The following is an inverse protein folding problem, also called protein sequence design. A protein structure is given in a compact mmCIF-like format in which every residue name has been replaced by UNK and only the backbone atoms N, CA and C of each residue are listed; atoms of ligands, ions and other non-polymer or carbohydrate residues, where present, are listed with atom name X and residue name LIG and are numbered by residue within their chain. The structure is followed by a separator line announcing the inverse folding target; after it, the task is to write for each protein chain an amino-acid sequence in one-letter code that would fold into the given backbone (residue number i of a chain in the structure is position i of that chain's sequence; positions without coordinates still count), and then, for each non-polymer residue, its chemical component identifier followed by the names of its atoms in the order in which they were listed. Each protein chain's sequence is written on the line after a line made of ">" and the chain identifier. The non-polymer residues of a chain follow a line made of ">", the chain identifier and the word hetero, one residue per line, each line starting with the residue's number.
data_IF_215244961248
#
_entry.id   IF_215244961248
#
_cell.length_a   1.000
_cell.length_b   1.000
_cell.length_c   1.000
_cell.angle_alpha   90.00
_cell.angle_beta   90.00
_cell.angle_gamma   90.00
#
_symmetry.space_group_name_H-M   'P 1'
#
loop_
_entity.id
_entity.type
_entity.pdbx_description
1 polymer ?
#
# COMPACT_ATOMS: atom_id res chain seq x y z
N UNK A 1 -25.63 -3.37 17.70
CA UNK A 1 -24.15 -2.32 17.73
C UNK A 1 -23.29 -2.87 16.22
N UNK A 2 -23.22 -1.82 15.71
CA UNK A 2 -22.36 -2.07 13.90
C UNK A 2 -20.95 -2.22 14.19
N UNK A 3 -20.62 -3.39 13.46
CA UNK A 3 -19.14 -3.80 13.25
C UNK A 3 -18.79 -2.81 12.10
N UNK A 4 -17.95 -2.22 11.75
CA UNK A 4 -17.72 -1.50 11.20
C UNK A 4 -16.43 -2.70 10.31
N UNK A 5 -15.72 -3.07 9.21
CA UNK A 5 -14.86 -3.56 8.54
C UNK A 5 -14.47 -3.42 7.21
N UNK A 6 -12.82 -2.89 6.74
CA UNK A 6 -12.18 -2.37 5.35
C UNK A 6 -11.71 -4.42 4.88
N UNK A 7 -11.34 -4.30 3.91
CA UNK A 7 -11.13 -5.49 3.61
C UNK A 7 -10.39 -6.47 4.11
N UNK A 8 -9.88 -8.07 3.93
CA UNK A 8 -8.97 -9.18 4.25
C UNK A 8 -7.52 -7.94 3.77
N UNK A 9 -6.29 -8.26 4.53
CA UNK A 9 -5.21 -8.27 3.74
C UNK A 9 -4.97 -6.25 3.62
N UNK A 10 -5.59 -5.62 5.02
CA UNK A 10 -6.21 -4.36 5.00
C UNK A 10 -5.17 -3.41 4.46
N UNK A 11 -5.27 -2.40 3.55
CA UNK A 11 -4.29 -0.90 3.81
C UNK A 11 -5.06 -0.06 4.35
N UNK A 12 -4.15 0.89 4.60
CA UNK A 12 -4.51 2.61 4.98
C UNK A 12 -5.79 2.87 4.62
N UNK A 13 -6.47 2.72 3.57
CA UNK A 13 -7.87 3.04 3.15
C UNK A 13 -9.30 2.47 3.98
N UNK A 14 -8.70 0.90 4.15
CA UNK A 14 -9.54 -0.04 4.59
C UNK A 14 -9.74 0.32 6.44
N UNK A 15 -7.94 0.53 7.05
CA UNK A 15 -8.16 0.43 8.26
C UNK A 15 -8.54 1.86 9.04
N UNK A 16 -8.49 2.80 8.57
CA UNK A 16 -8.79 4.45 8.61
C UNK A 16 -9.51 4.76 7.93
N UNK A 17 -10.20 4.55 7.22
CA UNK A 17 -11.89 4.63 6.76
C UNK A 17 -13.34 3.99 7.61
N UNK A 18 -12.58 2.75 8.14
CA UNK A 18 -13.60 2.15 9.00
C UNK A 18 -12.89 2.37 10.66
N UNK A 19 -12.32 2.85 11.13
CA UNK A 19 -12.20 3.55 12.07
C UNK A 19 -12.77 5.18 11.79
N UNK A 20 -12.99 5.61 10.69
CA UNK A 20 -13.37 7.09 11.05
C UNK A 20 -15.02 6.46 10.48
N UNK A 21 -15.64 6.04 9.77
CA UNK A 21 -16.84 5.63 9.85
C UNK A 21 -17.89 5.38 11.06
N UNK A 22 -16.95 4.08 11.96
CA UNK A 22 -17.36 4.14 13.09
C UNK A 22 -17.40 5.11 13.96
N UNK A 23 -16.38 6.45 14.02
CA UNK A 23 -16.60 7.60 14.64
C UNK A 23 -18.17 8.43 13.93
N UNK A 24 -17.99 7.99 12.76
CA UNK A 24 -18.98 9.05 12.10
C UNK A 24 -20.52 8.39 12.58
N UNK A 25 -20.68 7.13 12.77
CA UNK A 25 -22.01 6.66 13.38
C UNK A 25 -21.98 6.54 14.69
N UNK A 26 -21.28 6.92 15.39
CA UNK A 26 -21.16 7.51 16.89
C UNK A 26 -21.64 8.85 16.99
N UNK A 27 -21.71 9.61 16.23
CA UNK A 27 -21.77 11.28 16.43
C UNK A 27 -22.97 11.24 16.06
N UNK A 28 -23.29 10.51 15.16
CA UNK A 28 -25.16 10.05 14.67
C UNK A 28 -26.02 9.20 15.52
N UNK A 29 -25.38 9.38 16.37
CA UNK A 29 -26.26 8.41 17.63
C UNK A 29 -26.42 6.46 17.34
N UNK A 30 -25.53 6.23 16.24
CA UNK A 30 -25.78 4.68 15.66
C UNK A 30 -24.46 3.84 16.89
N UNK A 31 -24.39 3.03 17.44
CA UNK A 31 -23.44 2.20 18.43
C UNK A 31 -22.69 1.80 17.54
N UNK A 32 -21.58 1.68 16.93
CA UNK A 32 -20.29 1.32 16.21
C UNK A 32 -19.21 1.31 16.50
N UNK A 33 -18.20 -0.05 15.81
CA UNK A 33 -16.93 -0.18 16.53
C UNK A 33 -16.44 -0.76 15.21
N UNK A 34 -15.11 0.28 15.34
CA UNK A 34 -14.20 -0.42 13.77
C UNK A 34 -13.12 -1.48 14.69
N UNK A 35 -12.96 -2.69 13.57
CA UNK A 35 -12.45 -3.79 13.59
C UNK A 35 -11.26 -3.90 12.64
N UNK A 36 -10.17 -4.08 12.55
CA UNK A 36 -9.90 -4.24 11.23
C UNK A 36 -9.50 -6.04 10.88
N UNK A 37 -9.43 -6.93 9.68
CA UNK A 37 -9.98 -7.80 9.35
C UNK A 37 -7.59 -8.52 8.73
N UNK A 38 -7.04 -8.06 9.49
CA UNK A 38 -5.53 -8.22 9.34
C UNK A 38 -4.71 -7.31 10.03
N UNK A 39 -3.01 -7.42 9.43
CA UNK A 39 -2.27 -6.62 10.41
C UNK A 39 -1.91 -5.44 9.44
N UNK A 40 -1.94 -4.47 10.48
CA UNK A 40 -1.44 -3.12 9.41
C UNK A 40 -0.39 -3.40 9.03
N UNK A 41 0.10 -2.65 7.71
CA UNK A 41 1.07 -2.40 6.79
C UNK A 41 1.84 -1.36 7.86
N UNK A 42 2.99 -0.85 7.03
CA UNK A 42 3.91 0.53 7.57
C UNK A 42 3.39 1.22 7.59
N UNK A 43 2.77 1.90 6.37
CA UNK A 43 2.01 2.83 6.22
C UNK A 43 1.00 3.63 7.23
N UNK A 44 0.21 2.29 7.21
CA UNK A 44 -0.86 2.52 8.46
C UNK A 44 -0.62 2.27 9.96
N UNK A 45 0.14 2.01 9.93
CA UNK A 45 0.96 1.51 11.17
C UNK A 45 1.78 3.51 11.18
N UNK A 46 2.22 3.98 10.66
CA UNK A 46 3.14 5.05 10.75
C UNK A 46 1.65 6.64 11.32
N UNK A 47 0.47 6.38 10.14
CA UNK A 47 -0.43 6.84 10.28
C UNK A 47 -1.51 6.87 12.17
N UNK A 48 -1.36 6.26 12.47
CA UNK A 48 -1.88 5.48 13.80
C UNK A 48 -0.91 6.43 15.02
N UNK A 49 0.51 5.78 14.74
CA UNK A 49 1.30 6.34 15.22
C UNK A 49 1.74 7.92 15.56
N UNK A 50 1.49 8.65 13.96
CA UNK A 50 1.50 9.77 14.11
C UNK A 50 0.25 10.65 14.75
N UNK A 51 -0.83 9.94 14.83
CA UNK A 51 -1.93 10.96 15.10
C UNK A 51 -2.05 10.36 16.66
N UNK A 52 -1.40 9.60 17.22
CA UNK A 52 -1.41 9.29 18.35
C UNK A 52 -3.04 8.39 19.31
N UNK A 53 -3.41 7.50 17.95
CA UNK A 53 -4.59 6.87 18.33
C UNK A 53 -4.42 5.58 18.22
N UNK A 54 -5.23 4.84 18.99
CA UNK A 54 -5.17 3.33 19.08
C UNK A 54 -5.70 2.85 17.45
N UNK A 55 -5.49 1.87 17.08
CA UNK A 55 -5.72 1.32 15.99
C UNK A 55 -6.80 0.26 16.08
N UNK A 56 -7.72 0.10 15.72
CA UNK A 56 -8.72 -0.69 15.74
C UNK A 56 -8.29 -2.55 16.03
N UNK A 57 -9.10 -3.13 16.68
CA UNK A 57 -8.65 -4.35 17.16
C UNK A 57 -8.80 -5.30 15.96
N UNK A 58 -8.07 -6.20 16.11
CA UNK A 58 -8.33 -8.03 15.34
C UNK A 58 -9.62 -8.28 15.22
N UNK A 59 -10.37 -8.62 13.95
CA UNK A 59 -11.43 -9.19 14.33
C UNK A 59 -11.57 -10.19 15.08
N UNK A 60 -11.65 -11.11 15.89
CA UNK A 60 -11.58 -12.60 16.32
C UNK A 60 -13.11 -13.15 16.81
N UNK A 61 -14.23 -12.68 16.03
CA UNK A 61 -15.09 -12.92 16.10
C UNK A 61 -16.10 -13.48 15.35
N UNK A 62 -16.91 -14.34 14.81
CA UNK A 62 -17.99 -14.75 13.66
C UNK A 62 -18.48 -13.50 13.31
N UNK A 63 -18.85 -13.17 12.19
CA UNK A 63 -20.03 -11.45 11.95
C UNK A 63 -21.79 -12.24 11.42
N UNK A 64 -21.33 -13.93 11.49
CA UNK A 64 -22.87 -14.15 11.87
C UNK A 64 -23.90 -13.49 12.31
N UNK A 65 -25.35 -13.35 12.02
CA UNK A 65 -26.10 -12.44 12.30
C UNK A 65 -25.91 -11.10 13.20
N UNK A 66 -24.87 -10.62 12.96
CA UNK A 66 -24.48 -9.08 13.28
C UNK A 66 -24.39 -8.10 12.12
N UNK A 67 -24.98 -6.98 12.67
CA UNK A 67 -24.51 -6.01 12.31
C UNK A 67 -23.58 -4.97 11.43
N UNK A 68 -23.36 -5.23 10.21
CA UNK A 68 -22.06 -4.75 9.77
C UNK A 68 -21.89 -4.00 8.33
N UNK A 69 -21.09 -3.15 8.93
CA UNK A 69 -20.74 -1.57 7.92
C UNK A 69 -19.84 -1.98 7.43
N UNK A 70 -19.26 -2.15 6.19
CA UNK A 70 -18.30 -2.71 4.84
C UNK A 70 -17.99 -1.16 4.52
N UNK A 71 -16.27 -0.67 4.75
CA UNK A 71 -15.90 -0.12 4.09
C UNK A 71 -14.85 -0.29 3.24
N UNK A 72 -14.64 0.40 1.82
CA UNK A 72 -12.96 0.05 0.70
C UNK A 72 -13.85 -1.28 -0.16
N UNK A 73 -14.53 -2.00 0.22
CA UNK A 73 -14.52 -3.25 -0.45
C UNK A 73 -16.24 -3.48 -0.88
N UNK A 74 -16.61 -4.77 -1.90
CA UNK A 74 -18.05 -5.45 -1.99
C UNK A 74 -17.81 -6.88 -2.83
N UNK A 75 -16.63 -7.00 -2.56
CA UNK A 75 -16.21 -8.53 -3.18
C UNK A 75 -16.41 -9.50 -1.75
N UNK A 76 -17.17 -10.28 -2.10
CA UNK A 76 -17.25 -11.31 -0.35
C UNK A 76 -16.13 -12.04 -0.01
N UNK A 77 -14.82 -12.24 -1.26
CA UNK A 77 -14.11 -12.81 -0.96
C UNK A 77 -12.83 -12.15 -0.46
N UNK A 78 -13.50 -10.67 -0.16
CA UNK A 78 -12.06 -9.98 0.55
C UNK A 78 -12.96 -9.76 2.07
N UNK A 79 -13.72 -10.53 2.28
CA UNK A 79 -14.48 -10.13 3.67
C UNK A 79 -14.05 -11.61 4.49
N UNK A 80 -14.22 -11.83 5.43
CA UNK A 80 -14.29 -13.67 6.38
C UNK A 80 -15.55 -14.01 5.82
N UNK A 81 -15.41 -15.60 5.75
CA UNK A 81 -16.11 -16.28 5.49
C UNK A 81 -17.57 -15.98 6.20
N UNK A 82 -17.64 -15.64 6.89
CA UNK A 82 -19.16 -15.45 7.84
C UNK A 82 -19.94 -14.09 7.48
N UNK A 83 -19.02 -13.13 6.75
CA UNK A 83 -19.78 -12.01 5.88
C UNK A 83 -21.06 -11.89 5.10
N UNK A 84 -20.73 -13.28 4.55
CA UNK A 84 -22.43 -13.83 3.83
C UNK A 84 -23.61 -13.97 4.28
N UNK A 85 -22.76 -14.67 6.17
CA UNK A 85 -23.93 -14.56 6.50
C UNK A 85 -24.54 -13.70 8.12
N UNK A 86 -24.42 -12.53 8.07
CA UNK A 86 -24.22 -11.21 8.67
C UNK A 86 -25.39 -10.41 8.19
N UNK A 87 -25.67 -9.11 8.89
CA UNK A 87 -26.42 -8.62 7.97
C UNK A 87 -25.84 -7.13 7.74
N UNK A 88 -25.69 -7.08 6.44
CA UNK A 88 -24.91 -5.54 5.73
C UNK A 88 -25.98 -4.62 5.83
N UNK A 89 -25.42 -3.80 6.76
CA UNK A 89 -26.27 -2.30 6.94
C UNK A 89 -26.22 -1.32 6.22
N UNK A 90 -24.98 -1.40 5.88
CA UNK A 90 -24.14 -0.32 4.98
C UNK A 90 -22.87 -0.55 4.30
N UNK A 91 -22.63 0.24 3.59
CA UNK A 91 -21.71 0.17 2.34
C UNK A 91 -21.28 1.59 2.33
N UNK A 92 -19.32 1.63 2.28
CA UNK A 92 -18.65 3.02 1.43
C UNK A 92 -17.77 2.45 1.27
N UNK A 93 -17.70 2.46 -0.49
CA UNK A 93 -16.78 2.10 -1.22
C UNK A 93 -16.61 3.27 -2.17
N UNK A 94 -15.43 3.06 -3.15
CA UNK A 94 -14.97 3.32 -4.55
C UNK A 94 -14.50 2.30 -5.44
N UNK A 95 -14.53 1.08 -5.13
CA UNK A 95 -13.99 0.53 -5.77
C UNK A 95 -15.74 -0.16 -7.01
N UNK A 96 -15.46 -0.90 -7.85
CA UNK A 96 -16.72 -1.58 -8.95
C UNK A 96 -17.40 -2.42 -7.74
N UNK A 97 -18.79 -2.50 -8.27
CA UNK A 97 -19.35 -3.59 -7.22
C UNK A 97 -19.11 -5.05 -7.65
N UNK A 98 -18.71 -5.71 -6.66
CA UNK A 98 -18.02 -6.71 -6.14
C UNK A 98 -18.96 -8.30 -6.35
N UNK A 99 -20.73 -8.08 -6.79
CA UNK A 99 -21.10 -9.19 -6.47
C UNK A 99 -21.88 -9.41 -5.53
N UNK A 100 -21.43 -8.54 -3.97
CA UNK A 100 -22.36 -9.05 -2.69
C UNK A 100 -23.61 -9.16 -2.74
N UNK A 101 -24.09 -9.95 -2.24
CA UNK A 101 -25.63 -9.95 -1.73
C UNK A 101 -26.10 -10.21 -0.08
N UNK A 102 -27.14 -8.83 -0.41
CA UNK A 102 -27.73 -8.41 1.27
C UNK A 102 -28.67 -9.13 1.54
N UNK A 103 -29.12 -9.48 3.25
CA UNK A 103 -30.34 -9.86 3.41
C UNK A 103 -31.62 -9.19 3.36
N UNK A 104 -30.53 -7.77 3.86
CA UNK A 104 -32.14 -6.65 3.52
C UNK A 104 -31.30 -5.20 2.86
N UNK A 105 -32.33 -3.92 2.30
CA UNK A 105 -31.34 -2.92 2.06
C UNK A 105 -30.76 -2.79 2.82
N UNK A 106 -29.04 -2.09 2.38
CA UNK A 106 -28.31 -1.63 3.13
C UNK A 106 -28.15 0.09 2.49
N UNK A 107 -27.83 0.55 3.99
CA UNK A 107 -27.54 2.43 3.02
C UNK A 107 -26.19 1.89 2.22
N UNK A 108 -26.04 2.64 0.95
CA UNK A 108 -24.60 2.34 -0.15
C UNK A 108 -24.24 3.50 -0.31
N UNK A 109 -23.43 3.83 -0.48
CA UNK A 109 -22.71 4.93 -0.98
C UNK A 109 -21.29 4.41 -1.35
N UNK A 110 -21.18 4.72 -2.95
CA UNK A 110 -20.49 4.14 -3.94
C UNK A 110 -19.84 5.52 -4.98
N UNK A 111 -19.04 5.48 -5.10
CA UNK A 111 -18.43 6.80 -6.13
C UNK A 111 -17.06 6.16 -6.52
N UNK A 112 -16.88 6.69 -8.09
CA UNK A 112 -15.25 6.59 -8.39
C UNK A 112 -14.69 7.57 -8.00
N UNK A 113 -14.62 7.47 -6.98
CA UNK A 113 -13.61 8.62 -6.17
C UNK A 113 -11.86 8.15 -6.03
N UNK A 114 -10.79 8.54 -5.51
CA UNK A 114 -9.37 8.06 -5.73
C UNK A 114 -9.43 7.48 -4.15
N UNK A 115 -10.32 7.35 -2.75
CA UNK A 115 -10.45 6.47 -1.87
C UNK A 115 -11.59 6.32 -1.44
N UNK A 116 -11.88 5.47 -0.31
CA UNK A 116 -13.27 5.33 0.64
C UNK A 116 -13.07 6.81 1.26
N UNK A 117 -12.26 7.12 1.63
CA UNK A 117 -11.64 8.40 2.34
C UNK A 117 -12.39 9.34 2.40
N UNK A 118 -12.36 9.94 1.48
CA UNK A 118 -13.26 10.94 0.45
C UNK A 118 -14.18 10.97 0.28
N UNK A 119 -15.03 9.85 0.31
CA UNK A 119 -16.79 9.51 0.34
C UNK A 119 -16.75 9.44 1.48
N UNK A 120 -16.56 9.03 2.70
CA UNK A 120 -16.95 9.61 3.83
C UNK A 120 -16.63 10.89 4.44
N UNK A 121 -16.08 11.77 3.59
CA UNK A 121 -15.78 13.00 4.13
C UNK A 121 -16.79 13.93 3.42
N UNK A 122 -16.85 13.34 2.54
CA UNK A 122 -18.44 14.06 1.20
C UNK A 122 -19.48 13.81 2.11
N UNK A 123 -19.65 12.72 3.25
CA UNK A 123 -21.11 12.14 3.55
C UNK A 123 -21.29 12.97 5.18
N UNK A 124 -19.96 13.47 5.62
CA UNK A 124 -19.99 13.95 7.06
C UNK A 124 -21.01 15.42 6.53
N UNK A 125 -21.52 15.89 7.42
CA UNK A 125 -22.06 17.45 7.20
C UNK A 125 -21.50 18.27 7.92
N UNK A 126 -21.54 19.56 7.72
CA UNK A 126 -20.62 20.80 8.64
C UNK A 126 -20.47 20.42 9.92
N UNK A 127 -21.87 20.18 10.75
CA UNK A 127 -21.59 19.38 12.00
C UNK A 127 -20.89 18.73 12.35
N UNK A 128 -20.89 17.59 11.78
CA UNK A 128 -19.78 16.25 11.48
C UNK A 128 -18.49 16.75 11.51
N UNK A 129 -17.89 17.56 10.41
CA UNK A 129 -16.70 17.89 10.60
C UNK A 129 -15.91 18.89 11.62
N UNK A 130 -16.95 19.65 11.82
CA UNK A 130 -16.85 20.52 13.17
C UNK A 130 -16.17 19.50 14.24
N UNK A 131 -17.27 18.14 14.53
CA UNK A 131 -16.23 17.04 16.12
C UNK A 131 -14.74 16.51 15.35
N UNK A 132 -14.88 16.96 14.31
CA UNK A 132 -13.05 16.17 13.80
C UNK A 132 -12.11 16.83 14.43
N UNK A 133 -11.24 16.12 15.34
CA UNK A 133 -9.90 16.15 15.53
C UNK A 133 -8.94 16.72 14.55
N UNK A 134 -7.80 16.95 14.78
CA UNK A 134 -6.88 17.19 14.20
C UNK A 134 -6.10 15.58 13.61
N UNK A 135 -6.04 14.97 15.00
CA UNK A 135 -5.32 13.64 14.48
C UNK A 135 -6.95 12.72 13.65
N UNK A 136 -8.11 12.78 13.83
CA UNK A 136 -8.55 11.99 12.71
C UNK A 136 -8.76 12.59 11.79
N UNK A 137 -8.77 13.73 11.37
CA UNK A 137 -8.43 14.54 10.29
C UNK A 137 -7.05 13.71 9.66
N UNK A 138 -5.82 13.53 10.23
CA UNK A 138 -4.56 12.89 9.29
C UNK A 138 -4.91 11.31 9.06
N UNK A 139 -5.80 10.80 9.44
CA UNK A 139 -6.22 9.34 9.34
C UNK A 139 -6.93 9.73 8.15
N UNK A 140 -8.13 10.33 7.73
CA UNK A 140 -8.04 10.46 6.47
C UNK A 140 -7.55 10.62 5.47
N UNK A 141 -6.80 11.97 5.96
CA UNK A 141 -5.88 12.77 5.01
C UNK A 141 -4.48 11.39 4.23
N UNK A 142 -4.40 10.47 5.46
CA UNK A 142 -3.22 9.62 4.79
C UNK A 142 -3.63 8.85 4.01
N UNK A 143 -4.94 8.30 4.30
CA UNK A 143 -5.79 7.19 3.52
C UNK A 143 -6.02 7.44 2.24
N UNK A 144 -6.76 9.20 1.76
CA UNK A 144 -6.75 9.03 0.39
C UNK A 144 -5.33 9.60 -0.39
N UNK A 145 -4.20 10.15 0.84
CA UNK A 145 -2.82 9.82 0.01
C UNK A 145 -1.88 8.79 -0.42
N UNK A 146 -2.76 7.81 0.50
CA UNK A 146 -2.10 6.30 -0.02
C UNK A 146 -2.97 6.05 -1.03
N UNK A 147 -3.74 5.91 -0.99
CA UNK A 147 -4.73 5.05 -2.84
C UNK A 147 -4.66 5.73 -3.49
N UNK A 148 -4.33 7.45 -3.33
CA UNK A 148 -4.30 8.38 -4.72
C UNK A 148 -2.70 8.21 -5.41
N UNK A 149 -1.62 7.65 -4.18
CA UNK A 149 -0.20 8.26 -4.37
C UNK A 149 0.18 9.15 -4.47
N UNK A 150 -0.33 9.80 -3.56
CA UNK A 150 -0.06 11.44 -3.07
C UNK A 150 -0.45 12.49 -4.21
N UNK A 151 -1.87 12.30 -4.69
CA UNK A 151 -2.56 12.71 -5.92
C UNK A 151 -2.18 12.20 -7.23
N UNK A 152 -1.24 11.40 -7.22
CA UNK A 152 -0.76 11.14 -8.81
C UNK A 152 -1.43 9.64 -9.03
N UNK A 153 -2.03 9.35 -8.83
CA UNK A 153 -3.01 7.96 -9.63
C UNK A 153 -3.70 8.89 -10.58
N UNK A 154 -3.77 7.87 -11.38
CA UNK A 154 -4.52 8.06 -12.59
C UNK A 154 -6.51 8.00 -11.86
N UNK A 155 -6.81 7.57 -11.09
CA UNK A 155 -7.86 7.17 -10.13
C UNK A 155 -8.02 8.50 -9.43
N UNK A 156 -7.17 9.48 -9.46
CA UNK A 156 -7.65 10.59 -8.11
C UNK A 156 -8.14 11.65 -8.93
N UNK A 157 -9.27 12.25 -8.28
CA UNK A 157 -10.47 13.35 -9.08
C UNK A 157 -10.08 13.93 -8.05
N UNK A 158 -11.27 14.93 -8.51
CA UNK A 158 -11.44 16.68 -7.58
C UNK A 158 -11.86 16.49 -6.19
N UNK A 159 -12.56 15.74 -6.57
CA UNK A 159 -13.27 15.46 -4.75
C UNK A 159 -12.03 15.09 -4.13
N UNK A 160 -11.50 14.37 -3.78
CA UNK A 160 -10.02 13.51 -3.61
C UNK A 160 -8.66 15.05 -3.50
N UNK A 161 -8.58 15.60 -4.26
CA UNK A 161 -8.23 17.37 -3.74
C UNK A 161 -8.25 18.10 -2.99
N UNK A 162 -10.26 18.35 -2.89
CA UNK A 162 -10.48 19.05 -2.38
C UNK A 162 -11.07 18.72 -0.69
N UNK A 163 -10.82 17.43 -0.88
CA UNK A 163 -10.90 16.95 0.37
C UNK A 163 -9.54 16.87 1.37
N UNK A 164 -8.64 16.63 0.27
CA UNK A 164 -7.06 16.72 0.76
C UNK A 164 -6.78 18.05 1.12
N UNK A 165 -6.88 18.94 1.01
CA UNK A 165 -6.98 20.69 1.03
C UNK A 165 -7.67 20.94 2.26
N UNK A 166 -9.06 20.62 2.93
CA UNK A 166 -9.53 20.81 3.92
C UNK A 166 -9.11 19.99 4.43
N UNK A 167 -8.53 18.51 4.85
CA UNK A 167 -8.22 17.84 6.10
C UNK A 167 -6.53 18.03 6.00
N UNK A 168 -5.98 18.92 5.26
CA UNK A 168 -4.44 19.09 5.36
C UNK A 168 -4.38 20.93 6.78
N UNK A 169 -5.26 21.15 6.33
CA UNK A 169 -5.94 22.30 7.18
C UNK A 169 -6.43 22.22 8.46
N UNK A 170 -7.13 21.16 8.38
CA UNK A 170 -8.02 20.68 9.50
C UNK A 170 -6.99 19.79 10.50
N UNK A 171 -5.60 19.19 10.06
CA UNK A 171 -4.75 17.88 10.48
C UNK A 171 -3.63 19.06 11.06
N UNK A 172 -3.64 19.88 10.09
CA UNK A 172 -2.23 21.08 10.68
C UNK A 172 -0.92 20.30 10.50
N UNK A 173 -0.97 19.87 9.23
CA UNK A 173 0.38 19.43 8.83
C UNK A 173 0.63 19.66 7.31
N UNK A 174 1.97 20.28 7.09
CA UNK A 174 2.84 20.47 5.45
C UNK A 174 2.20 19.74 4.48
N UNK A 175 1.82 19.58 3.88
CA UNK A 175 0.87 18.57 2.84
C UNK A 175 2.42 17.97 2.08
N UNK A 176 3.50 18.38 1.58
CA UNK A 176 4.58 18.09 0.79
C UNK A 176 5.37 16.86 1.94
N UNK A 177 5.91 17.66 3.42
CA UNK A 177 6.50 17.12 4.23
C UNK A 177 5.67 15.67 4.96
N UNK A 178 4.39 15.83 5.15
CA UNK A 178 3.45 14.05 5.37
C UNK A 178 3.32 13.78 4.41
N UNK A 179 3.45 13.84 2.75
CA UNK A 179 3.32 13.08 1.61
C UNK A 179 4.88 12.67 1.40
N UNK A 180 5.98 13.39 1.96
CA UNK A 180 7.12 12.56 1.82
C UNK A 180 7.41 11.35 3.50
N UNK A 181 7.27 11.99 4.44
CA UNK A 181 7.41 11.18 5.71
C UNK A 181 6.17 9.75 5.17
N UNK A 182 5.13 10.06 4.54
CA UNK A 182 4.03 8.68 4.49
C UNK A 182 4.79 7.68 3.20
N UNK A 183 4.92 8.58 2.43
CA UNK A 183 5.81 7.11 1.32
C UNK A 183 6.87 6.82 1.98
N UNK A 184 8.13 7.06 2.87
CA UNK A 184 8.80 6.55 3.23
C UNK A 184 8.51 5.79 4.11
N UNK A 185 7.46 5.96 5.15
CA UNK A 185 7.07 4.98 6.00
C UNK A 185 6.57 3.73 4.91
N UNK A 186 5.81 3.33 3.98
CA UNK A 186 5.54 2.79 2.95
C UNK A 186 6.58 2.08 2.50
N UNK A 187 7.58 2.34 2.45
CA UNK A 187 8.66 2.32 1.25
C UNK A 187 9.89 1.36 2.46
N UNK A 188 9.22 1.57 3.83
CA UNK A 188 10.31 1.56 4.86
C UNK A 188 10.65 -0.02 4.67
N UNK A 189 12.31 0.04 4.75
CA UNK A 189 12.68 -2.00 5.16
C UNK A 189 13.35 -2.13 5.95
N UNK A 190 13.19 -0.89 7.30
CA UNK A 190 13.64 -1.34 8.43
C UNK A 190 13.21 -2.47 9.35
N UNK A 191 14.40 -3.26 9.99
CA UNK A 191 13.70 -4.74 10.58
C UNK A 191 13.89 -5.71 10.13
N UNK A 192 13.76 -5.28 8.34
CA UNK A 192 14.08 -6.92 7.48
C UNK A 192 15.37 -6.96 7.13
N UNK A 193 16.01 -8.55 7.22
CA UNK A 193 17.17 -8.76 6.84
C UNK A 193 17.40 -8.97 5.68
N UNK A 194 18.87 -8.64 4.86
CA UNK A 194 19.27 -9.12 3.54
C UNK A 194 18.17 -9.92 2.74
N UNK A 195 18.02 -10.89 3.18
CA UNK A 195 17.51 -12.34 2.84
C UNK A 195 16.15 -11.97 2.37
N UNK A 196 15.45 -11.46 3.37
CA UNK A 196 13.99 -10.87 3.11
C UNK A 196 13.09 -9.72 1.94
N UNK A 197 14.73 -8.81 2.24
CA UNK A 197 14.76 -7.90 1.41
C UNK A 197 14.88 -8.56 -0.17
N UNK A 198 15.86 -9.22 -0.39
CA UNK A 198 16.04 -9.82 -1.72
C UNK A 198 14.73 -10.52 -2.36
N UNK A 199 14.54 -10.96 -1.08
CA UNK A 199 13.57 -12.16 -1.71
C UNK A 199 11.99 -11.43 -1.76
N UNK A 200 11.42 -10.72 -1.36
CA UNK A 200 10.15 -9.38 -1.30
C UNK A 200 9.71 -9.48 -2.74
N UNK A 201 10.64 -9.58 -3.81
CA UNK A 201 9.95 -9.16 -5.37
C UNK A 201 10.84 -9.48 -5.59
N UNK A 202 11.48 -11.27 -5.95
CA UNK A 202 12.19 -11.29 -7.40
C UNK A 202 11.38 -12.23 -8.20
N UNK A 203 11.92 -12.08 -9.18
CA UNK A 203 11.39 -12.98 -10.25
C UNK A 203 12.48 -13.47 -11.68
N UNK A 204 12.39 -14.59 -11.46
CA UNK A 204 13.04 -15.35 -12.19
C UNK A 204 13.01 -15.04 -13.59
N UNK A 205 13.79 -14.94 -14.70
CA UNK A 205 13.83 -14.69 -16.27
C UNK A 205 15.13 -15.80 -16.81
N UNK A 206 14.78 -16.09 -18.65
CA UNK A 206 15.96 -16.25 -19.03
C UNK A 206 16.41 -15.61 -20.20
N UNK A 207 17.17 -14.92 -20.38
CA UNK A 207 17.69 -13.73 -21.09
C UNK A 207 18.97 -14.29 -21.67
N UNK A 208 18.85 -14.51 -23.22
CA UNK A 208 19.80 -15.26 -24.08
C UNK A 208 20.50 -16.18 -23.82
N UNK A 209 19.69 -17.41 -23.38
CA UNK A 209 20.05 -18.21 -23.00
C UNK A 209 20.53 -18.61 -21.35
N UNK A 210 20.43 -17.31 -20.54
CA UNK A 210 21.17 -17.46 -18.91
C UNK A 210 19.56 -17.19 -18.33
N UNK A 211 19.90 -18.02 -16.90
CA UNK A 211 19.58 -17.72 -15.70
C UNK A 211 19.02 -16.54 -15.04
N UNK A 212 18.60 -16.04 -15.12
CA UNK A 212 18.81 -14.59 -14.64
C UNK A 212 17.71 -13.96 -13.55
N UNK A 213 17.83 -14.08 -12.08
CA UNK A 213 17.13 -13.67 -11.26
C UNK A 213 17.09 -12.15 -10.62
N UNK A 214 15.82 -11.00 -11.07
CA UNK A 214 15.83 -9.66 -10.83
C UNK A 214 14.92 -9.68 -9.56
N UNK A 215 15.37 -8.66 -8.48
CA UNK A 215 14.96 -8.40 -7.22
C UNK A 215 14.48 -7.03 -7.95
N UNK A 216 13.45 -6.75 -7.58
CA UNK A 216 13.11 -4.72 -7.24
C UNK A 216 12.62 -4.98 -5.84
N UNK A 217 13.17 -3.68 -5.17
CA UNK A 217 12.78 -2.74 -4.04
C UNK A 217 12.58 -1.53 -4.58
N UNK A 218 11.64 -0.80 -4.29
CA UNK A 218 11.00 0.29 -4.12
C UNK A 218 10.75 1.03 -3.08
N UNK A 219 11.58 2.19 -2.93
CA UNK A 219 11.79 3.22 -1.81
C UNK A 219 11.51 4.60 -2.19
N UNK A 220 11.55 5.26 -0.85
CA UNK A 220 11.64 6.68 -0.78
C UNK A 220 12.43 7.26 -1.35
N UNK A 221 13.82 6.95 -0.84
CA UNK A 221 15.19 7.10 -1.05
C UNK A 221 16.01 5.85 -1.08
N UNK A 222 17.21 5.96 -2.24
CA UNK A 222 17.62 4.75 -1.83
C UNK A 222 19.02 4.92 -0.46
N UNK A 223 18.38 6.44 0.13
CA UNK A 223 19.39 6.06 1.97
C UNK A 223 18.88 5.00 2.49
N UNK A 224 17.50 4.60 2.21
CA UNK A 224 16.53 3.79 3.14
C UNK A 224 17.24 2.40 3.49
N UNK A 225 18.24 2.39 2.48
CA UNK A 225 19.19 1.18 2.48
C UNK A 225 20.44 0.73 2.41
N UNK A 226 20.93 2.49 2.82
CA UNK A 226 22.45 2.38 3.01
C UNK A 226 22.88 1.43 4.21
N UNK A 227 22.48 1.07 5.07
CA UNK A 227 22.93 0.76 6.40
C UNK A 227 22.91 -0.78 5.84
N UNK A 228 22.07 -1.36 5.10
CA UNK A 228 21.82 -2.82 4.69
C UNK A 228 22.26 -3.36 3.40
N UNK A 229 22.85 -2.29 2.70
CA UNK A 229 23.40 -2.41 0.89
C UNK A 229 24.49 -3.40 1.40
N UNK A 230 25.82 -3.38 2.24
CA UNK A 230 26.33 -4.48 1.84
C UNK A 230 26.08 -6.04 1.94
N UNK A 231 25.46 -6.18 3.47
CA UNK A 231 24.65 -7.17 3.06
C UNK A 231 23.84 -7.78 2.42
N UNK A 232 22.98 -7.09 1.57
CA UNK A 232 22.07 -7.10 0.43
C UNK A 232 23.12 -7.78 -0.46
N UNK A 233 24.47 -6.55 -0.98
CA UNK A 233 25.30 -7.31 -2.04
C UNK A 233 26.13 -8.87 -1.59
N UNK A 234 26.04 -8.99 -0.44
CA UNK A 234 26.74 -11.02 0.11
C UNK A 234 25.50 -11.63 -0.58
N UNK A 235 24.32 -11.53 0.13
CA UNK A 235 22.95 -12.02 0.03
C UNK A 235 23.03 -12.38 -1.79
N UNK A 236 23.09 -11.07 -2.33
CA UNK A 236 22.83 -12.02 -3.51
C UNK A 236 23.84 -12.86 -4.25
N UNK A 237 25.08 -12.62 -3.90
CA UNK A 237 26.16 -13.58 -4.20
C UNK A 237 25.56 -15.11 -3.67
N UNK A 238 25.28 -14.98 -2.74
CA UNK A 238 25.02 -16.10 -1.91
C UNK A 238 23.55 -16.77 -2.90
N UNK A 239 22.62 -16.20 -2.75
CA UNK A 239 21.34 -16.46 -3.68
C UNK A 239 21.73 -16.83 -5.33
N UNK A 240 22.83 -16.50 -5.77
CA UNK A 240 23.36 -16.77 -6.96
C UNK A 240 24.08 -18.33 -7.11
N UNK A 241 24.21 -18.34 -5.93
CA UNK A 241 24.86 -19.88 -5.15
C UNK A 241 23.62 -20.46 -5.64
N UNK A 242 23.28 -20.62 -4.47
CA UNK A 242 21.85 -21.46 -3.47
C UNK A 242 21.42 -21.86 -5.04
N UNK A 243 20.99 -20.66 -6.01
CA UNK A 243 19.71 -21.21 -6.93
C UNK A 243 20.29 -21.86 -8.10
N UNK A 244 21.68 -21.29 -8.11
CA UNK A 244 22.18 -21.66 -9.85
C UNK A 244 21.73 -21.32 -10.95
N UNK A 245 22.03 -19.69 -10.50
CA UNK A 245 21.27 -18.51 -11.72
C UNK A 245 22.68 -18.25 -12.30
N UNK A 246 22.73 -17.59 -13.16
CA UNK A 246 23.94 -16.95 -13.78
C UNK A 246 24.16 -15.76 -13.40
N UNK A 247 23.46 -15.19 -13.13
CA UNK A 247 23.25 -13.47 -12.34
C UNK A 247 21.99 -13.16 -12.17
N UNK A 248 22.36 -12.65 -11.09
CA UNK A 248 20.77 -11.98 -9.69
C UNK A 248 21.78 -10.53 -10.25
N UNK A 249 19.65 -9.51 -10.46
CA UNK A 249 19.94 -8.49 -10.11
C UNK A 249 19.31 -7.73 -9.12
N UNK A 250 20.00 -6.97 -8.75
CA UNK A 250 18.99 -5.92 -7.82
C UNK A 250 18.25 -4.45 -8.23
N UNK A 251 17.18 -4.22 -8.59
CA UNK A 251 16.99 -2.47 -9.02
C UNK A 251 16.38 -2.08 -7.49
N UNK A 252 17.18 -1.13 -7.16
CA UNK A 252 16.70 -0.10 -6.44
C UNK A 252 15.97 1.18 -7.10
N UNK A 253 14.52 1.11 -7.06
CA UNK A 253 13.88 2.53 -7.55
C UNK A 253 13.93 3.33 -6.60
N UNK A 254 14.39 4.63 -6.95
CA UNK A 254 14.08 5.97 -5.59
C UNK A 254 12.69 5.99 -6.66
N UNK A 255 11.69 6.11 -5.88
CA UNK A 255 9.90 6.48 -6.59
C UNK A 255 10.20 8.31 -6.54
N UNK A 256 11.16 8.96 -5.55
CA UNK A 256 11.11 10.82 -5.63
C UNK A 256 12.45 10.85 -6.25
N UNK A 257 13.05 10.36 -6.79
CA UNK A 257 14.07 10.83 -7.74
C UNK A 257 13.76 10.31 -9.34
N UNK A 258 12.99 9.61 -9.47
CA UNK A 258 12.47 8.77 -10.34
C UNK A 258 13.67 8.38 -11.28
N UNK A 259 14.20 7.58 -10.75
CA UNK A 259 15.19 6.43 -11.02
C UNK A 259 15.24 5.41 -10.13
N UNK A 260 16.63 4.39 -10.92
CA UNK A 260 17.07 3.14 -10.39
C UNK A 260 18.60 2.97 -10.65
N UNK A 261 18.35 2.46 -9.19
CA UNK A 261 20.19 1.91 -9.00
C UNK A 261 20.76 0.54 -9.42
N UNK A 262 21.40 0.04 -10.22
CA UNK A 262 21.28 -1.43 -10.36
C UNK A 262 22.54 -1.89 -10.02
N UNK A 263 22.61 -2.95 -9.44
CA UNK A 263 23.44 -4.07 -8.73
C UNK A 263 23.79 -5.82 -9.48
N UNK A 264 24.47 -6.35 -9.85
CA UNK A 264 24.70 -7.35 -10.15
C UNK A 264 25.47 -8.33 -9.26
N UNK A 265 25.09 -9.54 -9.32
CA UNK A 265 25.85 -10.28 -8.20
C UNK A 265 25.53 -11.73 -9.12
N UNK A 266 27.03 -13.13 -9.28
CA UNK A 266 27.00 -14.40 -10.16
C UNK A 266 28.13 -14.46 -11.03
N UNK A 267 28.09 -15.68 -11.04
CA UNK A 267 29.28 -15.85 -11.78
C UNK A 267 29.59 -15.48 -13.42
N UNK A 268 28.63 -14.77 -13.90
CA UNK A 268 28.21 -13.73 -15.17
C UNK A 268 28.73 -12.89 -14.82
N UNK A 269 29.68 -11.92 -15.21
CA UNK A 269 29.73 -10.68 -14.73
C UNK A 269 29.03 -9.98 -15.62
N UNK A 270 28.54 -8.84 -15.41
CA UNK A 270 28.14 -7.50 -16.86
C UNK A 270 29.43 -6.73 -16.83
N UNK A 271 29.79 -6.33 -17.82
CA UNK A 271 31.51 -5.47 -18.44
C UNK A 271 30.54 -3.86 -18.08
N UNK A 272 30.05 -3.77 -16.69
CA UNK A 272 29.48 -2.62 -16.73
C UNK A 272 29.89 -2.09 -15.22
N UNK A 273 30.20 -0.77 -14.60
CA UNK A 273 30.79 -0.85 -13.63
C UNK A 273 29.43 -0.62 -12.80
N UNK A 274 29.58 -0.76 -11.63
CA UNK A 274 28.40 -1.06 -10.56
C UNK A 274 28.95 -0.05 -9.14
N UNK A 275 27.70 0.73 -9.22
CA UNK A 275 26.32 0.46 -9.42
C UNK A 275 26.52 1.11 -10.68
N UNK A 276 24.97 0.64 -11.66
CA UNK A 276 24.72 1.58 -12.76
C UNK A 276 23.13 2.44 -12.76
N UNK A 277 23.55 3.71 -12.52
CA UNK A 277 22.02 4.53 -12.18
C UNK A 277 21.42 4.87 -13.73
N UNK A 278 20.19 4.36 -14.16
CA UNK A 278 19.33 4.88 -14.82
C UNK A 278 18.05 5.80 -14.65
N UNK A 279 18.80 6.93 -15.28
CA UNK A 279 17.61 7.93 -15.37
C UNK A 279 16.21 7.82 -15.47
N UNK A 280 15.46 8.06 -15.23
CA UNK A 280 13.57 7.02 -15.65
C UNK A 280 13.43 6.03 -15.47
N UNK A 281 14.15 4.86 -15.04
CA UNK A 281 13.83 3.20 -15.32
C UNK A 281 13.22 3.83 -13.97
N UNK A 282 11.88 3.27 -13.68
CA UNK A 282 10.98 2.79 -12.75
C UNK A 282 10.14 1.13 -12.86
N UNK A 283 10.46 0.83 -14.07
CA UNK A 283 10.23 -0.50 -14.49
C UNK A 283 10.62 -1.91 -14.96
N UNK A 284 10.35 -2.63 -13.83
CA UNK A 284 11.41 -4.16 -14.20
C UNK A 284 10.54 -4.39 -15.46
N UNK A 285 9.89 -4.84 -15.78
CA UNK A 285 9.20 -5.52 -17.27
C UNK A 285 9.00 -4.61 -18.30
N UNK A 286 9.00 -3.60 -18.25
CA UNK A 286 8.96 -2.29 -19.55
C UNK A 286 10.63 -1.49 -19.63
N UNK A 287 10.88 -1.84 -19.07
CA UNK A 287 12.42 -0.52 -18.97
C UNK A 287 13.38 -1.59 -18.66
N UNK A 288 13.62 -2.43 -17.57
CA UNK A 288 14.68 -2.81 -17.12
C UNK A 288 15.56 -4.25 -17.74
N UNK A 289 14.42 -4.88 -18.00
CA UNK A 289 14.75 -6.36 -18.65
C UNK A 289 15.02 -5.89 -20.67
N UNK A 290 14.49 -4.98 -20.81
CA UNK A 290 15.13 -4.78 -22.09
C UNK A 290 16.51 -4.33 -22.57
N UNK A 291 16.23 -3.44 -21.05
CA UNK A 291 18.10 -3.16 -20.82
C UNK A 291 19.05 -4.09 -20.28
N UNK A 292 18.85 -4.98 -19.76
CA UNK A 292 19.41 -5.83 -19.47
C UNK A 292 19.84 -7.38 -20.80
N UNK A 293 19.19 -6.92 -21.46
CA UNK A 293 19.12 -7.99 -22.69
C UNK A 293 20.06 -7.44 -23.79
N UNK A 294 20.10 -5.66 -23.75
CA UNK A 294 20.82 -5.24 -24.61
C UNK A 294 22.75 -5.62 -23.92
N UNK A 295 22.74 -5.65 -21.92
CA UNK A 295 24.24 -5.90 -21.76
C UNK A 295 24.30 -7.22 -21.99
N UNK A 296 23.54 -8.29 -21.63
CA UNK A 296 23.88 -9.15 -21.56
C UNK A 296 24.73 -10.21 -22.83
N UNK A 297 26.05 -10.52 -22.81
CA UNK A 297 26.11 -11.08 -23.81
C UNK A 297 25.57 -12.50 -23.97
N UNK A 298 25.41 -12.91 -25.30
CA UNK A 298 25.21 -14.12 -25.78
C UNK A 298 25.64 -15.33 -25.38
N UNK A 299 25.02 -16.32 -24.61
CA UNK A 299 25.96 -17.65 -24.39
C UNK A 299 26.52 -18.33 -25.33
N UNK A 300 27.65 -18.77 -25.64
CA UNK A 300 28.21 -18.91 -26.61
C UNK A 300 27.69 -20.82 -26.52
N UNK A 301 26.62 -21.87 -27.83
CA UNK A 301 26.41 -22.64 -27.42
C UNK A 301 27.86 -23.33 -27.63
N UNK A 302 27.93 -24.17 -26.65
CA UNK A 302 28.81 -25.15 -26.75
C UNK A 302 28.28 -26.43 -27.28
#
# INVERSE_FOLDING_TARGET
>A
MIHVVGHLNPDSDAICTAFMAARWLNMRGRQATAWRLGEPNRETQFLFKRAGLDMPPLLAMPLTDLDVWLVDFTEPTQGPETLQTSNIVGIIDHHRLGGLVTRLPPEVWIKPVGSSATLLWQLMSPEDRAQITSAQALLLLGAILSDTVTLRSPTTTEDDRLAVEALTTLAGVELAAFSADLLSAKTSVEGLSASELLQKDIKRFTIKGQQVSVAQIELYALSQVADVMDALREEMADYATRSGVDLVVLMLTDINAGNSQLWFAGPRQLEVAQPVTVEGMLSRKKQMLPWLESHVAKTDQA
#
